data_IF_845676256560
#
_entry.id   IF_845676256560
#
_cell.length_a   1.000
_cell.length_b   1.000
_cell.length_c   1.000
_cell.angle_alpha   90.00
_cell.angle_beta   90.00
_cell.angle_gamma   90.00
#
_symmetry.space_group_name_H-M   'P 1'
#
loop_
_entity.id
_entity.type
_entity.pdbx_description
1 polymer ?
#
# COMPACT_ATOMS: atom_id res chain seq x y z
N UNK A 1 -3.03 21.60 17.65
CA UNK A 1 -3.36 22.31 16.51
C UNK A 1 -3.48 21.40 15.21
N UNK A 2 -4.81 20.90 14.67
CA UNK A 2 -5.12 20.10 13.70
C UNK A 2 -5.62 20.41 12.63
N UNK A 3 -4.70 20.67 11.43
CA UNK A 3 -5.21 20.88 10.00
C UNK A 3 -6.01 19.66 9.28
N UNK A 4 -6.75 19.84 8.99
CA UNK A 4 -7.86 19.00 8.59
C UNK A 4 -7.90 19.23 6.63
N UNK A 5 -7.77 18.90 5.63
CA UNK A 5 -7.89 19.21 4.05
C UNK A 5 -8.91 18.51 3.42
N UNK A 6 -10.06 19.22 3.05
CA UNK A 6 -10.83 18.93 2.11
C UNK A 6 -10.76 18.86 0.56
N UNK A 7 -10.13 18.01 0.19
CA UNK A 7 -9.40 17.45 -1.58
C UNK A 7 -10.69 17.73 -2.24
N UNK A 8 -11.37 17.44 -2.53
CA UNK A 8 -12.84 16.96 -3.16
C UNK A 8 -13.19 18.68 -3.41
N UNK A 9 -13.56 19.44 -2.31
CA UNK A 9 -13.83 20.34 -2.46
C UNK A 9 -12.77 22.10 -2.18
N UNK A 10 -11.07 21.41 -2.40
CA UNK A 10 -10.32 21.93 -2.26
C UNK A 10 -10.76 23.32 -1.41
N UNK A 11 -10.96 23.15 0.31
CA UNK A 11 -10.24 23.49 1.82
C UNK A 11 -10.35 22.71 2.64
N UNK A 12 -9.53 23.74 3.71
CA UNK A 12 -8.64 23.76 4.87
C UNK A 12 -9.07 24.01 5.75
N UNK A 13 -9.51 23.22 6.74
CA UNK A 13 -9.99 23.46 7.76
C UNK A 13 -8.80 23.40 9.59
N UNK A 14 -9.08 24.48 9.71
CA UNK A 14 -8.01 24.14 11.12
C UNK A 14 -9.08 23.92 12.64
N UNK A 15 -8.46 23.32 13.40
CA UNK A 15 -9.19 22.92 14.36
C UNK A 15 -8.41 22.73 15.97
N UNK A 16 -8.58 24.17 16.31
CA UNK A 16 -7.91 23.96 18.09
C UNK A 16 -9.05 22.91 19.06
N UNK A 17 -8.27 22.43 19.40
CA UNK A 17 -8.78 21.61 20.88
C UNK A 17 -8.31 22.63 22.20
N UNK A 18 -9.08 23.39 22.93
CA UNK A 18 -9.06 23.82 24.24
C UNK A 18 -9.35 22.87 25.31
N UNK A 19 -8.22 22.34 25.91
CA UNK A 19 -8.82 21.13 27.37
C UNK A 19 -8.09 22.15 28.15
N UNK A 20 -9.36 21.57 29.43
CA UNK A 20 -9.33 22.10 30.68
C UNK A 20 -7.69 21.58 31.11
N UNK A 21 -6.26 22.26 31.67
CA UNK A 21 -5.69 21.88 31.95
C UNK A 21 -5.13 21.24 33.58
N UNK A 22 -6.48 21.46 34.53
CA UNK A 22 -6.39 20.76 35.68
C UNK A 22 -7.13 19.09 35.61
N UNK A 23 -8.55 19.35 34.76
CA UNK A 23 -9.34 18.49 34.77
C UNK A 23 -8.67 17.29 33.38
N UNK A 24 -8.17 17.83 32.54
CA UNK A 24 -8.07 16.99 30.68
C UNK A 24 -8.95 16.98 29.79
N UNK A 25 -10.22 17.74 30.93
CA UNK A 25 -11.59 17.42 29.94
C UNK A 25 -11.57 18.70 28.82
N UNK A 26 -12.50 18.35 27.88
CA UNK A 26 -12.46 19.35 26.71
C UNK A 26 -13.45 20.39 26.94
N UNK A 27 -12.82 21.53 26.82
CA UNK A 27 -13.49 22.55 26.92
C UNK A 27 -14.14 23.33 25.89
N UNK A 28 -13.58 23.42 25.00
CA UNK A 28 -14.37 23.90 23.84
C UNK A 28 -13.04 23.38 22.18
N UNK A 29 -13.83 23.40 21.13
CA UNK A 29 -13.48 23.03 19.53
C UNK A 29 -14.25 24.00 18.93
N UNK A 30 -12.77 24.90 18.38
CA UNK A 30 -12.94 25.52 17.58
C UNK A 30 -12.20 25.05 15.52
N UNK A 31 -13.35 25.06 15.34
CA UNK A 31 -13.28 25.25 13.95
C UNK A 31 -12.91 26.15 13.02
N UNK A 32 -12.19 26.55 12.46
CA UNK A 32 -12.45 27.65 11.11
C UNK A 32 -11.90 27.35 9.99
N UNK A 33 -12.38 27.61 8.75
CA UNK A 33 -11.58 27.44 7.23
C UNK A 33 -10.76 28.08 7.13
N UNK A 34 -9.68 27.92 6.77
CA UNK A 34 -8.17 28.57 6.29
C UNK A 34 -8.34 28.28 4.82
N UNK A 35 -7.19 28.96 4.05
CA UNK A 35 -6.84 29.29 2.92
C UNK A 35 -6.07 27.71 2.65
N UNK A 36 -6.80 27.54 1.84
CA UNK A 36 -6.54 26.32 1.30
C UNK A 36 -5.17 26.25 0.15
N UNK A 37 -4.26 26.46 0.83
CA UNK A 37 -2.78 25.81 0.42
C UNK A 37 -2.09 24.81 -0.58
N UNK A 38 -3.00 24.14 -0.43
CA UNK A 38 -2.72 22.36 -1.30
C UNK A 38 -1.95 21.42 -0.13
N UNK A 39 -1.48 20.45 0.05
CA UNK A 39 -0.04 20.13 0.66
C UNK A 39 0.80 20.81 0.19
N UNK A 40 1.50 20.57 1.09
CA UNK A 40 3.08 20.98 0.86
C UNK A 40 3.73 20.07 -0.01
N UNK A 41 4.60 20.11 -1.09
CA UNK A 41 4.80 19.54 -2.11
C UNK A 41 6.19 18.71 -1.71
N UNK A 42 6.35 18.60 -0.59
CA UNK A 42 6.93 17.61 0.39
C UNK A 42 7.05 16.44 1.32
N UNK A 43 5.16 16.56 1.47
CA UNK A 43 4.51 15.17 1.90
C UNK A 43 5.08 14.04 1.27
N UNK A 44 6.18 13.13 1.43
CA UNK A 44 6.59 12.46 1.35
C UNK A 44 5.48 11.21 1.04
N UNK A 45 4.66 10.62 0.39
CA UNK A 45 3.62 9.46 0.56
C UNK A 45 4.16 8.65 2.01
N UNK A 46 2.96 8.62 2.76
CA UNK A 46 3.48 7.80 3.99
C UNK A 46 4.26 6.21 3.67
N UNK A 47 5.54 6.68 4.11
CA UNK A 47 6.01 5.07 3.69
C UNK A 47 5.93 4.26 4.54
N UNK A 48 4.58 3.68 3.97
CA UNK A 48 4.27 1.57 4.08
C UNK A 48 5.30 1.59 4.04
N UNK A 49 5.05 0.87 5.43
CA UNK A 49 5.89 -0.40 5.76
C UNK A 49 5.78 -1.43 4.76
N UNK A 50 5.93 -1.48 3.81
CA UNK A 50 5.52 -2.58 2.64
C UNK A 50 7.38 -2.85 3.02
N UNK A 51 6.97 -4.80 3.78
CA UNK A 51 8.22 -5.17 3.89
C UNK A 51 8.72 -5.47 2.78
N UNK A 52 10.28 -5.03 2.66
CA UNK A 52 11.29 -5.19 1.24
C UNK A 52 11.17 -6.64 2.18
N UNK A 53 10.85 -7.43 1.11
CA UNK A 53 11.50 -9.16 1.02
C UNK A 53 12.68 -9.21 0.75
N UNK A 54 13.57 -9.80 1.50
CA UNK A 54 14.82 -10.29 1.35
C UNK A 54 14.61 -11.16 -0.19
N UNK A 55 15.90 -10.80 -1.02
CA UNK A 55 16.30 -11.84 -2.08
C UNK A 55 15.40 -13.24 -2.05
N UNK A 56 15.94 -14.13 -0.92
CA UNK A 56 15.46 -14.73 -0.25
C UNK A 56 14.13 -15.58 -0.29
N UNK A 57 13.03 -14.38 0.51
CA UNK A 57 11.95 -14.25 0.96
C UNK A 57 11.34 -13.77 -0.44
N UNK A 58 11.58 -13.27 -1.27
CA UNK A 58 10.98 -13.12 -2.89
C UNK A 58 11.00 -14.30 -3.73
N UNK A 59 12.45 -15.07 -3.66
CA UNK A 59 12.42 -16.55 -4.41
C UNK A 59 11.47 -17.42 -3.60
N UNK A 60 11.73 -17.46 -2.13
CA UNK A 60 10.75 -18.62 -1.60
C UNK A 60 9.24 -18.47 -2.25
N UNK A 61 8.75 -17.08 -2.18
CA UNK A 61 7.24 -16.69 -2.35
C UNK A 61 7.31 -16.84 -3.86
N UNK A 62 8.09 -16.43 -4.77
CA UNK A 62 7.77 -16.71 -6.28
C UNK A 62 7.82 -18.59 -6.74
N UNK A 63 8.53 -19.40 -5.90
CA UNK A 63 7.88 -20.32 -5.72
C UNK A 63 7.09 -20.88 -6.06
N UNK A 64 6.31 -20.47 -4.77
CA UNK A 64 5.52 -20.95 -4.19
C UNK A 64 4.15 -20.44 -4.79
N UNK A 65 3.74 -18.84 -5.40
CA UNK A 65 3.07 -18.19 -6.42
C UNK A 65 3.13 -19.64 -7.92
N UNK A 66 4.45 -19.89 -8.30
CA UNK A 66 4.39 -20.79 -9.37
C UNK A 66 4.03 -22.10 -8.81
N UNK A 67 4.04 -22.69 -7.83
CA UNK A 67 3.64 -23.87 -7.72
C UNK A 67 2.11 -24.01 -7.22
N UNK A 68 1.54 -22.63 -6.67
CA UNK A 68 0.17 -22.51 -6.76
C UNK A 68 -0.53 -22.40 -8.44
N UNK A 69 0.05 -21.57 -8.99
CA UNK A 69 -0.79 -21.78 -10.22
C UNK A 69 -0.25 -22.82 -11.47
N UNK A 70 0.59 -23.68 -10.86
CA UNK A 70 0.64 -24.81 -11.66
C UNK A 70 0.02 -25.89 -11.46
N UNK A 71 0.14 -26.02 -10.14
CA UNK A 71 -0.91 -27.41 -9.53
C UNK A 71 -1.85 -27.32 -8.12
N UNK A 72 -2.42 -26.13 -7.98
CA UNK A 72 -3.67 -25.98 -7.29
C UNK A 72 -4.89 -26.30 -8.13
N UNK A 73 -6.11 -26.98 -7.17
CA UNK A 73 -7.23 -26.94 -8.23
C UNK A 73 -7.79 -25.82 -8.07
N UNK A 74 -7.41 -24.87 -7.18
CA UNK A 74 -8.07 -23.36 -7.12
C UNK A 74 -7.25 -22.41 -7.65
N UNK A 75 -6.59 -22.60 -8.82
CA UNK A 75 -5.60 -22.12 -9.31
C UNK A 75 -6.63 -21.41 -10.52
N UNK A 76 -6.23 -19.54 -10.64
CA UNK A 76 -7.06 -19.16 -11.03
C UNK A 76 -7.14 -19.23 -12.69
N UNK A 77 -6.19 -19.87 -13.15
CA UNK A 77 -5.42 -19.81 -14.44
C UNK A 77 -6.56 -21.38 -15.33
N UNK A 78 -6.97 -20.73 -16.45
CA UNK A 78 -7.33 -22.35 -17.18
C UNK A 78 -6.02 -22.65 -17.72
N UNK A 79 -6.50 -24.49 -17.93
CA UNK A 79 -6.03 -25.04 -18.44
C UNK A 79 -5.06 -25.23 -19.39
N UNK A 80 -5.40 -24.18 -20.57
CA UNK A 80 -4.21 -23.97 -21.53
C UNK A 80 -3.17 -22.69 -21.23
N UNK A 81 -3.33 -21.74 -20.23
CA UNK A 81 -2.26 -21.20 -19.98
C UNK A 81 -2.19 -21.73 -18.92
N UNK A 82 -2.13 -22.43 -18.01
CA UNK A 82 -1.55 -23.33 -17.12
C UNK A 82 -0.88 -24.29 -17.80
N UNK A 83 -0.85 -25.01 -18.84
CA UNK A 83 0.16 -25.58 -20.24
C UNK A 83 1.22 -24.71 -20.42
N UNK A 84 0.89 -23.58 -20.72
CA UNK A 84 1.61 -22.27 -21.47
C UNK A 84 2.97 -22.00 -20.23
N UNK A 85 2.17 -21.89 -18.77
CA UNK A 85 3.12 -21.76 -18.02
C UNK A 85 4.04 -22.50 -17.87
N UNK A 86 3.55 -23.68 -17.98
CA UNK A 86 4.18 -25.20 -17.23
C UNK A 86 5.37 -25.50 -18.38
N UNK A 87 5.32 -24.94 -20.11
CA UNK A 87 6.35 -25.16 -20.81
C UNK A 87 7.25 -23.58 -20.76
N UNK A 88 6.85 -22.91 -20.08
CA UNK A 88 7.94 -21.34 -20.35
C UNK A 88 8.84 -22.04 -18.99
N UNK A 89 8.43 -22.28 -17.53
CA UNK A 89 9.13 -22.53 -16.55
C UNK A 89 9.85 -23.72 -17.31
N UNK A 90 9.29 -24.83 -17.54
CA UNK A 90 10.32 -25.99 -18.20
C UNK A 90 11.65 -25.24 -18.99
N UNK A 91 11.07 -24.48 -20.21
CA UNK A 91 12.16 -23.86 -21.23
C UNK A 91 12.99 -22.80 -20.17
N UNK A 92 12.88 -21.93 -19.16
CA UNK A 92 13.61 -21.61 -18.63
C UNK A 92 14.47 -22.06 -17.31
N UNK A 93 14.21 -22.94 -16.54
CA UNK A 93 15.23 -24.22 -16.13
C UNK A 93 16.05 -24.68 -17.38
N UNK A 94 15.72 -24.90 -18.39
CA UNK A 94 16.91 -25.67 -19.61
C UNK A 94 17.64 -24.88 -19.92
N UNK A 95 16.98 -23.17 -20.13
CA UNK A 95 17.68 -22.26 -20.74
C UNK A 95 18.84 -21.19 -19.54
N UNK A 96 18.44 -21.80 -17.99
CA UNK A 96 19.46 -21.03 -17.02
C UNK A 96 18.77 -19.14 -17.37
N UNK A 97 17.68 -19.03 -16.44
CA UNK A 97 17.06 -17.73 -16.82
C UNK A 97 18.04 -16.62 -15.61
N UNK A 98 18.81 -16.15 -16.98
CA UNK A 98 19.35 -14.67 -16.48
C UNK A 98 18.62 -13.40 -17.24
N UNK A 99 17.66 -12.90 -16.39
CA UNK A 99 17.08 -11.84 -16.60
C UNK A 99 17.53 -10.84 -15.20
#
# INVERSE_FOLDING_TARGET
MGVHYDHKNRRAFETEIRRNPETGTLERIITREIPYLGEPPFAQPPKERGTTLTREQADRLRQGLQAFMLHSDDSPLDATTRAQLARYVAWRQKNGGNL
#
